data_IF_793492320098
#
_entry.id   IF_793492320098
#
_cell.length_a   1.000
_cell.length_b   1.000
_cell.length_c   1.000
_cell.angle_alpha   90.00
_cell.angle_beta   90.00
_cell.angle_gamma   90.00
#
_symmetry.space_group_name_H-M   'P 1'
#
loop_
_entity.id
_entity.type
_entity.pdbx_description
1 polymer ?
#
# COMPACT_ATOMS: atom_id res chain seq x y z
N UNK A 1 6.10 -30.95 -17.84
CA UNK A 1 6.82 -29.95 -18.00
C UNK A 1 8.08 -29.70 -16.79
N UNK A 2 8.92 -29.76 -17.06
CA UNK A 2 10.55 -29.68 -15.55
C UNK A 2 10.31 -28.89 -14.94
N UNK A 3 10.21 -28.93 -13.50
CA UNK A 3 10.28 -27.30 -12.79
C UNK A 3 11.80 -26.70 -12.96
N UNK A 4 11.81 -26.05 -13.35
CA UNK A 4 13.17 -25.64 -13.67
C UNK A 4 13.38 -24.60 -11.99
N UNK A 5 14.67 -24.94 -11.41
CA UNK A 5 14.88 -24.08 -9.60
C UNK A 5 15.85 -23.26 -10.82
N UNK A 6 15.80 -22.42 -9.94
CA UNK A 6 16.54 -21.17 -10.02
C UNK A 6 18.28 -21.52 -9.77
N UNK A 7 19.12 -21.11 -9.91
CA UNK A 7 20.64 -21.04 -9.51
C UNK A 7 21.12 -20.08 -8.25
N UNK A 8 21.51 -20.69 -7.33
CA UNK A 8 21.99 -19.52 -6.24
C UNK A 8 22.55 -18.44 -7.23
N UNK A 9 22.01 -17.25 -6.19
CA UNK A 9 21.85 -15.97 -6.83
C UNK A 9 21.40 -15.51 -7.80
N UNK A 10 20.74 -16.23 -8.03
CA UNK A 10 19.30 -15.32 -9.44
C UNK A 10 18.37 -14.66 -8.93
N UNK A 11 17.99 -15.25 -7.52
CA UNK A 11 16.67 -14.50 -7.01
C UNK A 11 17.18 -13.27 -6.39
N UNK A 12 16.05 -12.08 -6.18
CA UNK A 12 16.23 -11.18 -5.01
C UNK A 12 16.45 -11.88 -3.84
N UNK A 13 17.29 -11.02 -3.09
CA UNK A 13 17.13 -11.20 -2.01
C UNK A 13 15.72 -11.47 -0.94
N UNK A 14 14.77 -10.58 -1.30
CA UNK A 14 13.13 -10.50 -0.96
C UNK A 14 12.63 -11.89 -1.44
N UNK A 15 13.38 -12.66 -2.47
CA UNK A 15 12.51 -14.06 -2.94
C UNK A 15 12.73 -14.84 -2.21
N UNK A 16 13.61 -14.98 -0.93
CA UNK A 16 14.33 -15.86 -0.33
C UNK A 16 14.54 -15.37 1.05
N UNK A 17 14.08 -14.20 1.24
CA UNK A 17 13.80 -13.59 2.81
C UNK A 17 12.98 -14.69 3.58
N UNK A 18 12.94 -14.58 5.24
CA UNK A 18 12.39 -14.89 6.37
C UNK A 18 11.13 -14.04 6.19
N UNK A 19 9.90 -15.11 6.58
CA UNK A 19 8.51 -14.36 6.88
C UNK A 19 8.74 -12.85 7.56
N UNK A 20 9.32 -13.17 8.72
CA UNK A 20 9.93 -11.73 9.49
C UNK A 20 10.47 -10.51 9.15
N UNK A 21 11.57 -11.03 8.01
CA UNK A 21 11.76 -9.91 7.18
C UNK A 21 11.14 -8.99 5.77
N UNK A 22 10.14 -9.90 5.21
CA UNK A 22 9.00 -9.96 4.66
C UNK A 22 8.01 -9.19 4.92
N UNK A 23 7.24 -9.49 6.51
CA UNK A 23 6.31 -8.67 7.14
C UNK A 23 7.37 -7.13 7.62
N UNK A 24 8.35 -7.13 7.89
CA UNK A 24 8.85 -5.78 8.29
C UNK A 24 9.23 -5.03 7.22
N UNK A 25 9.57 -5.23 5.53
CA UNK A 25 9.46 -4.39 5.16
C UNK A 25 8.31 -3.72 4.59
N UNK A 26 6.92 -5.02 4.62
CA UNK A 26 5.72 -4.55 3.91
C UNK A 26 5.19 -3.71 5.04
N UNK A 27 5.27 -3.77 6.14
CA UNK A 27 5.02 -2.83 7.53
C UNK A 27 5.65 -1.36 6.94
N UNK A 28 7.04 -1.17 6.65
CA UNK A 28 7.51 -0.16 6.53
C UNK A 28 7.28 0.54 5.51
N UNK A 29 6.95 -0.23 4.15
CA UNK A 29 6.44 0.73 2.76
C UNK A 29 5.01 0.65 2.84
N UNK A 30 4.44 0.06 3.76
CA UNK A 30 2.69 0.64 3.61
C UNK A 30 2.35 1.19 4.72
N UNK A 31 2.99 1.82 5.45
CA UNK A 31 2.80 3.29 6.30
C UNK A 31 3.19 4.05 5.59
N UNK A 32 3.97 4.30 4.54
CA UNK A 32 4.58 5.14 4.14
C UNK A 32 3.60 5.00 2.58
N UNK A 33 3.34 4.64 2.35
CA UNK A 33 2.11 4.70 1.26
C UNK A 33 1.09 5.28 1.77
N UNK A 34 0.65 4.84 2.89
CA UNK A 34 -1.06 5.47 3.18
C UNK A 34 -0.48 6.70 3.74
N UNK A 35 0.64 6.99 4.19
CA UNK A 35 1.32 8.58 4.52
C UNK A 35 0.46 9.10 3.51
N UNK A 36 1.76 8.94 2.47
CA UNK A 36 1.90 9.49 1.34
C UNK A 36 -0.07 9.99 0.70
N UNK A 37 -0.95 8.58 0.14
CA UNK A 37 -2.36 8.81 -0.36
C UNK A 37 -2.69 10.03 0.86
N UNK A 38 -2.61 9.71 1.90
CA UNK A 38 -2.91 10.59 2.52
C UNK A 38 -2.98 12.40 2.58
N UNK A 39 -1.25 12.49 2.95
CA UNK A 39 -1.10 13.63 2.67
C UNK A 39 -1.52 14.29 1.04
N UNK A 40 -1.33 13.64 -0.10
CA UNK A 40 -1.09 13.85 -1.72
C UNK A 40 -2.25 14.01 -2.51
N UNK A 41 -3.41 12.90 -1.82
CA UNK A 41 -4.98 12.90 -2.76
C UNK A 41 -5.89 13.34 -1.92
N UNK A 42 -6.62 14.28 -2.48
CA UNK A 42 -7.89 14.89 -1.52
C UNK A 42 -8.76 13.65 -1.21
N UNK A 43 -9.05 12.32 -2.33
CA UNK A 43 -10.14 11.49 -1.71
C UNK A 43 -9.42 10.82 -1.07
N UNK A 44 -8.45 10.15 -1.13
CA UNK A 44 -8.15 9.28 0.18
C UNK A 44 -8.02 10.02 1.91
N UNK A 45 -7.55 11.18 1.83
CA UNK A 45 -7.63 12.09 3.41
C UNK A 45 -9.28 12.28 3.57
N UNK A 46 -10.14 12.50 2.70
CA UNK A 46 -11.63 12.61 2.99
C UNK A 46 -12.17 11.67 3.29
N UNK A 47 -11.74 10.32 2.67
CA UNK A 47 -12.29 8.46 2.99
C UNK A 47 -11.44 8.12 4.17
N UNK A 48 -10.59 8.60 4.67
CA UNK A 48 -10.13 8.34 5.69
C UNK A 48 -10.78 9.19 6.94
N UNK A 49 -10.58 10.30 6.71
CA UNK A 49 -11.33 10.89 8.05
C UNK A 49 -13.18 10.89 8.21
N UNK A 50 -13.41 10.49 6.93
CA UNK A 50 -14.51 9.79 7.27
C UNK A 50 -15.17 8.49 7.82
N UNK A 51 -13.76 7.62 7.52
CA UNK A 51 -14.33 6.90 8.18
C UNK A 51 -13.05 6.76 9.70
N UNK A 52 -13.05 7.56 10.43
CA UNK A 52 -12.25 7.91 11.43
C UNK A 52 -10.98 7.53 11.39
N UNK A 53 -10.13 7.15 10.58
CA UNK A 53 -8.76 6.48 10.57
C UNK A 53 -7.75 7.23 9.89
N UNK A 54 -6.69 7.39 10.33
CA UNK A 54 -4.93 7.99 10.08
C UNK A 54 -4.08 7.28 9.99
N UNK A 55 -3.22 6.94 9.48
CA UNK A 55 -1.83 6.74 8.75
C UNK A 55 -1.07 6.26 9.82
N UNK A 56 -0.99 6.83 10.79
CA UNK A 56 -0.39 6.78 12.33
C UNK A 56 -0.97 5.32 12.71
N UNK A 57 -2.24 5.14 12.77
CA UNK A 57 -3.29 3.70 13.19
C UNK A 57 -2.51 2.59 12.47
N UNK A 58 -2.03 2.55 11.70
CA UNK A 58 -1.73 1.28 11.13
C UNK A 58 -0.26 0.86 11.67
N UNK A 59 -0.06 0.29 12.33
CA UNK A 59 0.73 -0.40 13.83
C UNK A 59 1.30 -1.83 13.15
N UNK A 60 0.69 -2.77 13.00
CA UNK A 60 1.05 -3.68 12.49
C UNK A 60 0.04 -4.08 11.01
N UNK A 61 0.33 -4.82 10.38
CA UNK A 61 -0.26 -5.58 8.79
C UNK A 61 -1.76 -6.34 8.64
N UNK A 62 -2.46 -6.32 10.16
CA UNK A 62 -4.02 -6.66 10.41
C UNK A 62 -4.40 -5.26 10.58
N UNK A 63 -4.26 -4.18 11.11
CA UNK A 63 -4.62 -3.03 10.87
C UNK A 63 -5.13 -2.06 9.49
N UNK A 64 -4.91 -3.05 8.78
CA UNK A 64 -5.01 -2.58 7.23
C UNK A 64 -6.56 -2.48 7.04
N UNK A 65 -7.00 -3.86 7.74
CA UNK A 65 -8.28 -3.86 7.65
C UNK A 65 -9.59 -2.28 8.29
N UNK A 66 -8.62 -1.67 8.61
CA UNK A 66 -9.56 -0.35 9.48
C UNK A 66 -9.85 0.44 8.32
N UNK A 67 -8.76 0.62 7.34
CA UNK A 67 -9.15 1.36 5.84
C UNK A 67 -9.95 1.05 5.33
N UNK A 68 -10.70 2.45 4.54
CA UNK A 68 -11.74 1.88 3.88
C UNK A 68 -11.53 1.80 2.09
N UNK A 69 -12.07 0.67 1.86
CA UNK A 69 -11.63 0.02 0.31
C UNK A 69 -11.82 1.36 -0.57
N UNK A 70 -11.36 1.11 -1.93
CA UNK A 70 -11.66 2.13 -3.05
C UNK A 70 -12.17 0.83 -4.25
N UNK A 71 -13.24 1.55 -4.86
CA UNK A 71 -13.57 0.98 -5.53
C UNK A 71 -13.34 1.74 -7.36
N UNK A 72 -14.12 1.53 -8.48
CA UNK A 72 -13.89 2.03 -9.40
C UNK A 72 -14.84 3.05 -9.35
N UNK A 73 -15.71 3.31 -8.56
CA UNK A 73 -16.89 4.52 -8.24
C UNK A 73 -15.54 5.72 -7.94
N UNK A 74 -14.83 5.85 -7.42
CA UNK A 74 -14.19 6.59 -6.88
C UNK A 74 -12.95 7.58 -8.19
N UNK A 75 -12.25 5.94 -8.93
CA UNK A 75 -11.85 6.29 -9.78
C UNK A 75 -12.81 7.66 -10.94
N UNK A 76 -14.33 7.10 -11.36
CA UNK A 76 -14.55 8.03 -12.06
C UNK A 76 -14.98 8.94 -11.67
N UNK A 77 -15.60 9.55 -10.29
CA UNK A 77 -15.29 10.91 -9.96
C UNK A 77 -14.10 11.55 -9.91
N UNK A 78 -13.40 10.91 -9.70
CA UNK A 78 -11.90 11.78 -9.55
C UNK A 78 -11.12 11.97 -10.93
N UNK A 79 -11.63 11.61 -11.93
CA UNK A 79 -11.36 11.79 -13.35
C UNK A 79 -11.15 12.82 -14.01
N UNK A 80 -9.92 13.45 -14.74
CA UNK A 80 -9.12 12.24 -14.64
C UNK A 80 -8.01 12.37 -14.47
N UNK A 81 -7.39 13.12 -13.64
CA UNK A 81 -6.17 13.65 -12.81
C UNK A 81 -6.58 13.63 -11.14
N UNK A 82 -7.57 13.80 -10.37
CA UNK A 82 -7.47 13.44 -9.06
C UNK A 82 -7.28 12.55 -8.32
N UNK A 83 -7.25 11.46 -8.35
CA UNK A 83 -6.34 10.10 -8.10
C UNK A 83 -4.67 10.54 -7.69
N UNK A 84 -3.80 11.55 -8.38
CA UNK A 84 -2.40 11.45 -8.67
C UNK A 84 -1.88 11.81 -7.37
N UNK A 85 -0.63 11.51 -6.82
CA UNK A 85 -0.45 11.83 -5.76
C UNK A 85 1.34 12.88 -5.64
N UNK A 86 1.22 13.26 -7.08
CA UNK A 86 2.47 13.82 -7.32
C UNK A 86 2.36 15.58 -7.80
N UNK A 87 2.93 16.57 -7.37
CA UNK A 87 2.99 17.47 -8.10
C UNK A 87 2.79 17.58 -9.50
N UNK A 88 1.68 18.74 -10.23
CA UNK A 88 1.88 18.36 -11.47
C UNK A 88 3.06 19.22 -12.25
#
# INVERSE_FOLDING_TARGET
>A
MPVQRPAPGELDPIETASRDEIASLQLLRLRWSLQHAYDHVPHYRRAFDEKGVHPSDLRTLSDLARFPFTTKKDLRENYPFGMFAVPR
#
